data_IF_972624127261
#
_entry.id   IF_972624127261
#
_cell.length_a   1.000
_cell.length_b   1.000
_cell.length_c   1.000
_cell.angle_alpha   90.00
_cell.angle_beta   90.00
_cell.angle_gamma   90.00
#
_symmetry.space_group_name_H-M   'P 1'
#
loop_
_entity.id
_entity.type
_entity.pdbx_description
1 polymer ?
#
# COMPACT_ATOMS: atom_id res chain seq x y z
N UNK A 1 -1.87 12.41 2.40
CA UNK A 1 -2.09 12.34 0.22
C UNK A 1 -4.07 11.34 0.45
N UNK A 2 -3.76 10.68 1.05
CA UNK A 2 -5.22 10.14 0.39
C UNK A 2 -5.95 11.12 0.32
N UNK A 3 -6.53 11.23 1.82
CA UNK A 3 -7.02 12.20 2.27
C UNK A 3 -7.73 13.43 1.29
N UNK A 4 -5.92 14.32 1.07
CA UNK A 4 -6.12 15.24 0.02
C UNK A 4 -6.36 15.44 -0.81
N UNK A 5 -5.94 14.14 -1.77
CA UNK A 5 -5.87 13.62 -3.49
C UNK A 5 -6.63 12.46 -3.42
N UNK A 6 -6.98 11.60 -3.13
CA UNK A 6 -7.88 10.49 -3.40
C UNK A 6 -8.83 9.92 -2.22
N UNK A 7 -10.02 11.15 -1.33
CA UNK A 7 -10.22 10.78 -0.33
C UNK A 7 -11.81 9.86 -0.59
N UNK A 8 -11.93 9.49 -2.22
CA UNK A 8 -12.94 8.29 -2.16
C UNK A 8 -12.19 6.90 -1.70
N UNK A 9 -11.10 6.75 -2.06
CA UNK A 9 -10.22 5.51 -1.70
C UNK A 9 -10.05 6.18 0.04
N UNK A 10 -9.87 6.29 0.92
CA UNK A 10 -9.97 6.39 2.30
C UNK A 10 -11.60 6.19 2.77
N UNK A 11 -12.53 7.13 1.93
CA UNK A 11 -14.09 6.24 2.63
C UNK A 11 -14.37 5.18 2.24
N UNK A 12 -13.63 4.50 1.07
CA UNK A 12 -14.38 3.14 0.42
C UNK A 12 -13.07 2.24 1.39
N UNK A 13 -12.29 2.44 1.99
CA UNK A 13 -11.41 1.09 2.96
C UNK A 13 -12.46 1.50 4.43
N UNK A 14 -12.53 3.09 4.68
CA UNK A 14 -13.28 3.19 5.87
C UNK A 14 -14.26 1.50 5.75
N UNK A 15 -15.24 2.20 4.60
CA UNK A 15 -16.76 1.09 4.62
C UNK A 15 -16.65 -0.19 4.57
N UNK A 16 -15.24 -0.29 3.78
CA UNK A 16 -15.22 -1.80 3.45
C UNK A 16 -14.54 -2.19 4.89
N UNK A 17 -13.91 -2.36 5.40
CA UNK A 17 -13.61 -2.43 6.97
C UNK A 17 -14.94 -1.90 8.25
N UNK A 18 -15.66 -1.18 7.94
CA UNK A 18 -16.93 -1.40 8.79
C UNK A 18 -17.62 -2.54 8.53
N UNK A 19 -18.05 -2.98 6.58
CA UNK A 19 -18.60 -3.89 6.32
C UNK A 19 -18.15 -5.27 6.78
N UNK A 20 -16.55 -5.35 6.83
CA UNK A 20 -16.15 -6.63 7.12
C UNK A 20 -16.58 -6.96 9.25
N UNK A 21 -17.45 -5.85 9.63
CA UNK A 21 -17.07 -6.05 11.11
C UNK A 21 -15.97 -5.21 11.83
N UNK A 22 -14.94 -4.74 11.89
CA UNK A 22 -14.02 -3.93 12.35
C UNK A 22 -14.51 -3.20 12.89
N UNK A 23 -14.33 -2.53 14.19
CA UNK A 23 -14.28 -1.15 15.11
C UNK A 23 -13.40 -0.37 14.77
N UNK A 24 -13.76 0.62 13.65
CA UNK A 24 -12.57 1.53 12.90
C UNK A 24 -12.54 2.47 13.44
N UNK A 25 -11.60 3.27 14.15
CA UNK A 25 -11.42 4.75 14.28
C UNK A 25 -10.80 5.48 13.12
N UNK A 26 -10.86 6.83 13.06
CA UNK A 26 -10.08 7.42 11.53
C UNK A 26 -9.75 8.87 12.63
N UNK A 27 -8.46 9.02 13.50
CA UNK A 27 -7.90 10.13 14.09
C UNK A 27 -7.91 11.28 12.97
N UNK A 28 -8.23 12.53 13.62
CA UNK A 28 -8.29 13.84 12.17
C UNK A 28 -7.11 14.33 12.08
N UNK A 29 -5.93 14.17 13.60
CA UNK A 29 -4.93 14.93 13.96
C UNK A 29 -3.80 14.65 13.41
N UNK A 30 -4.14 13.15 12.39
CA UNK A 30 -2.85 12.39 11.36
C UNK A 30 -2.33 13.32 10.24
N UNK A 31 -1.43 12.71 9.93
CA UNK A 31 -0.63 13.50 8.98
C UNK A 31 0.14 12.58 7.73
N UNK A 32 0.93 13.30 7.70
CA UNK A 32 2.29 12.72 6.27
C UNK A 32 2.94 11.56 7.68
N UNK A 33 3.31 10.38 7.00
CA UNK A 33 4.15 9.11 7.31
C UNK A 33 5.55 9.74 7.38
N UNK A 34 5.80 11.21 6.58
CA UNK A 34 7.35 11.51 6.79
C UNK A 34 8.13 10.69 5.53
N UNK A 35 7.76 9.72 5.28
CA UNK A 35 8.71 9.57 3.69
C UNK A 35 9.46 10.57 2.78
N UNK A 36 8.35 11.52 1.91
CA UNK A 36 8.82 12.19 1.53
C UNK A 36 10.23 13.11 2.00
N UNK A 37 9.67 13.69 3.56
CA UNK A 37 10.86 14.68 3.82
C UNK A 37 11.98 13.07 4.53
N UNK A 38 12.06 11.91 4.61
CA UNK A 38 12.91 11.74 4.84
C UNK A 38 14.06 10.76 3.40
N UNK A 39 12.99 10.96 1.97
CA UNK A 39 13.57 10.99 1.11
C UNK A 39 14.66 12.09 0.46
N UNK A 40 14.07 13.07 1.00
CA UNK A 40 14.50 14.39 0.48
C UNK A 40 15.88 14.97 1.19
N UNK A 41 16.29 14.34 2.33
CA UNK A 41 17.33 14.63 3.59
C UNK A 41 16.69 15.10 4.66
N UNK A 42 15.44 15.78 4.87
CA UNK A 42 15.21 15.95 6.04
C UNK A 42 15.02 15.59 7.10
N UNK A 43 16.06 15.15 8.24
CA UNK A 43 15.72 13.90 8.72
C UNK A 43 14.62 14.28 10.17
N UNK A 44 15.15 15.64 10.49
CA UNK A 44 14.50 16.34 12.01
C UNK A 44 12.96 16.77 11.57
N UNK A 45 12.66 16.75 10.42
CA UNK A 45 11.49 16.67 9.72
C UNK A 45 10.56 15.73 9.99
N UNK A 46 11.31 14.58 8.98
CA UNK A 46 10.82 13.21 9.34
C UNK A 46 10.59 12.75 10.80
N UNK A 47 11.41 12.93 11.73
CA UNK A 47 11.93 12.16 12.93
C UNK A 47 10.46 13.25 13.76
N UNK A 48 10.12 14.47 13.77
CA UNK A 48 8.72 14.99 14.24
C UNK A 48 7.92 14.19 14.25
N UNK A 49 7.14 13.72 12.50
CA UNK A 49 6.34 12.99 12.02
C UNK A 49 6.37 11.62 12.52
N UNK A 50 7.20 11.08 12.50
CA UNK A 50 7.45 9.71 13.05
C UNK A 50 6.96 9.83 14.20
N UNK A 51 7.47 10.63 15.13
CA UNK A 51 7.37 10.62 16.80
C UNK A 51 5.32 10.89 16.69
N UNK A 52 4.97 12.11 15.87
CA UNK A 52 3.61 12.63 15.88
C UNK A 52 3.05 11.43 15.60
N UNK A 53 3.40 10.59 14.68
CA UNK A 53 2.32 9.08 14.31
C UNK A 53 2.54 8.21 15.46
N UNK A 54 3.29 7.75 15.97
CA UNK A 54 4.12 6.98 17.01
C UNK A 54 3.13 7.25 18.24
N UNK A 55 2.88 8.29 18.57
CA UNK A 55 2.27 9.06 19.59
C UNK A 55 0.89 8.80 19.60
N UNK A 56 0.39 9.38 18.06
CA UNK A 56 -0.98 9.08 17.67
C UNK A 56 -1.64 7.58 17.75
N UNK A 57 -1.18 6.71 16.98
CA UNK A 57 -1.60 5.56 16.77
C UNK A 57 -1.10 4.69 17.19
N UNK A 58 0.07 4.60 19.09
CA UNK A 58 0.41 3.82 19.51
C UNK A 58 -0.87 2.84 20.44
N UNK A 59 -1.70 3.06 20.91
CA UNK A 59 -3.01 3.36 21.50
C UNK A 59 -3.81 2.11 20.88
N UNK A 60 -3.38 2.12 19.73
CA UNK A 60 -4.72 1.10 18.65
C UNK A 60 -4.04 -0.53 18.64
N UNK A 61 -4.88 -1.33 18.68
CA UNK A 61 -4.52 -3.30 18.52
C UNK A 61 -4.11 -3.30 16.78
N UNK A 62 -4.60 -2.48 15.72
CA UNK A 62 -4.13 -2.39 14.44
C UNK A 62 -3.90 -1.22 14.04
N UNK A 63 -3.20 -0.63 13.41
CA UNK A 63 -3.40 0.51 12.18
C UNK A 63 -3.26 -0.22 10.97
N UNK A 64 -3.99 0.48 10.14
CA UNK A 64 -4.20 0.29 8.48
C UNK A 64 -4.37 1.26 7.58
N UNK A 65 -3.08 0.86 6.67
CA UNK A 65 -3.32 1.89 5.66
C UNK A 65 -3.67 2.23 4.69
N UNK A 66 -3.86 2.15 3.64
CA UNK A 66 -4.53 2.11 2.42
C UNK A 66 -3.12 2.59 1.15
N UNK A 67 -2.25 2.72 2.01
CA UNK A 67 -1.02 3.24 0.83
C UNK A 67 0.11 1.98 1.18
N UNK A 68 0.23 1.43 0.45
CA UNK A 68 2.07 0.54 0.65
C UNK A 68 2.98 0.80 0.92
N UNK A 69 3.47 2.47 0.35
CA UNK A 69 4.64 3.30 0.62
C UNK A 69 4.93 3.23 1.92
N UNK A 70 3.86 4.26 2.42
CA UNK A 70 3.32 4.71 3.81
C UNK A 70 3.03 3.22 4.66
N UNK A 71 2.51 2.46 5.12
CA UNK A 71 2.86 1.50 5.80
C UNK A 71 3.94 0.82 5.15
N UNK A 72 5.13 0.82 4.22
CA UNK A 72 6.36 0.33 4.65
C UNK A 72 7.10 1.51 5.21
N UNK A 73 6.94 2.37 4.46
CA UNK A 73 7.98 3.15 5.64
C UNK A 73 7.71 3.44 7.20
N UNK A 74 6.57 3.42 7.63
CA UNK A 74 6.44 3.59 9.02
C UNK A 74 6.75 1.90 9.14
N UNK A 75 6.66 0.93 9.17
CA UNK A 75 7.24 0.08 9.72
C UNK A 75 8.40 -0.34 9.38
N UNK A 76 8.94 0.04 8.61
CA UNK A 76 10.42 -0.68 8.44
C UNK A 76 11.41 0.59 8.86
N UNK A 77 10.74 2.02 8.58
CA UNK A 77 11.84 3.40 9.00
C UNK A 77 11.43 3.87 10.15
N UNK A 78 10.58 3.95 10.67
CA UNK A 78 10.16 4.73 11.76
C UNK A 78 11.10 3.93 13.34
N UNK A 79 10.98 2.58 13.53
CA UNK A 79 11.51 2.07 14.71
C UNK A 79 13.71 2.68 14.13
N UNK A 80 14.05 2.86 13.13
CA UNK A 80 15.27 3.10 12.95
C UNK A 80 15.16 4.76 13.54
N UNK A 81 13.97 5.60 12.74
CA UNK A 81 14.30 7.21 12.97
C UNK A 81 14.36 7.21 14.45
N UNK A 82 13.24 6.77 14.97
CA UNK A 82 12.79 7.17 16.33
C UNK A 82 14.08 6.64 17.44
N UNK A 83 14.93 5.13 17.26
CA UNK A 83 16.16 5.27 17.82
C UNK A 83 16.93 6.16 17.62
N UNK A 84 17.37 6.89 16.85
CA UNK A 84 18.33 7.58 16.81
C UNK A 84 17.99 9.36 18.03
N UNK A 85 16.63 8.87 18.23
CA UNK A 85 16.15 10.30 19.24
C UNK A 85 15.81 9.55 20.48
N UNK A 86 16.56 8.55 20.87
CA UNK A 86 16.59 7.67 22.18
C UNK A 86 14.35 7.36 22.13
N UNK A 87 13.97 6.91 21.45
CA UNK A 87 12.23 6.59 21.40
C UNK A 87 12.26 5.34 21.17
N UNK A 88 11.12 5.02 21.37
CA UNK A 88 10.41 3.07 20.93
C UNK A 88 9.68 3.67 20.13
N UNK A 89 9.43 2.97 19.30
CA UNK A 89 8.22 3.16 18.24
C UNK A 89 7.45 1.45 17.99
N UNK A 90 6.25 1.95 18.93
CA UNK A 90 5.35 1.00 19.67
C UNK A 90 4.59 0.55 18.11
N UNK A 91 3.76 1.83 17.43
CA UNK A 91 3.06 1.67 16.18
C UNK A 91 3.09 0.70 15.54
N UNK A 92 4.92 0.52 14.49
CA UNK A 92 5.55 -0.17 13.82
C UNK A 92 4.92 -1.77 13.70
N UNK A 93 4.83 -2.24 14.94
CA UNK A 93 4.17 -3.69 15.02
C UNK A 93 2.95 -4.01 14.67
N UNK A 94 2.43 -2.66 14.77
CA UNK A 94 0.84 -2.88 14.70
C UNK A 94 0.16 -2.57 13.68
N UNK A 95 1.33 -1.88 12.49
CA UNK A 95 0.57 -1.35 10.92
C UNK A 95 0.68 -2.23 9.49
N UNK A 96 -0.43 -2.46 9.23
CA UNK A 96 -0.87 -3.46 8.16
C UNK A 96 -0.97 -2.47 6.86
N UNK A 97 -0.97 -2.60 5.66
CA UNK A 97 -1.55 -2.65 4.85
C UNK A 97 -3.17 -3.04 4.43
N UNK A 98 -4.11 -2.49 3.78
CA UNK A 98 -5.20 -2.88 3.91
C UNK A 98 -5.57 -4.47 3.44
N UNK A 99 -4.93 -4.66 2.19
CA UNK A 99 -5.40 -6.08 1.82
C UNK A 99 -4.33 -6.93 2.31
N UNK A 100 -3.34 -6.87 3.31
CA UNK A 100 -2.48 -7.81 4.37
C UNK A 100 -3.59 -8.06 5.80
N UNK A 101 -4.17 -6.96 6.34
CA UNK A 101 -5.18 -6.91 7.19
C UNK A 101 -6.07 -7.80 7.00
N UNK A 102 -6.66 -7.64 5.28
CA UNK A 102 -8.29 -8.17 5.47
C UNK A 102 -7.78 -9.59 4.90
N UNK A 103 -6.68 -9.87 4.46
CA UNK A 103 -6.12 -11.15 3.84
C UNK A 103 -5.95 -11.72 5.35
N UNK A 104 -5.08 -11.64 5.94
CA UNK A 104 -3.84 -12.47 7.22
C UNK A 104 -4.58 -11.86 8.34
N UNK A 105 -5.27 -11.08 8.93
CA UNK A 105 -6.30 -10.79 10.00
C UNK A 105 -7.54 -11.35 9.97
N UNK A 106 -8.62 -10.51 8.92
CA UNK A 106 -9.74 -10.57 9.19
C UNK A 106 -9.90 -12.37 8.34
N UNK A 107 -9.86 -12.45 7.47
CA UNK A 107 -9.40 -13.85 6.60
C UNK A 107 -11.55 -14.14 6.13
N UNK A 108 -11.95 -13.06 4.77
CA UNK A 108 -13.14 -13.05 4.78
C UNK A 108 -12.90 -14.50 3.82
N UNK A 109 -14.23 -15.21 3.99
CA UNK A 109 -14.36 -16.40 2.80
C UNK A 109 -15.72 -15.63 1.90
N UNK A 110 -16.04 -14.41 2.51
CA UNK A 110 -16.53 -13.69 1.00
C UNK A 110 -16.53 -12.61 1.40
N UNK A 111 -17.14 -11.80 -0.01
CA UNK A 111 -16.80 -10.60 0.20
C UNK A 111 -18.77 -10.38 -0.09
N UNK A 112 -18.95 -9.01 -0.07
CA UNK A 112 -20.18 -9.18 -0.66
C UNK A 112 -20.42 -7.30 -1.93
N UNK A 113 -19.81 -8.20 -2.31
CA UNK A 113 -19.03 -7.46 -3.69
C UNK A 113 -19.28 -7.65 -4.56
N UNK A 114 -19.72 -7.17 -6.43
CA UNK A 114 -19.78 -7.35 -7.52
C UNK A 114 -19.31 -6.44 -8.36
N UNK A 115 -18.12 -7.21 -9.12
CA UNK A 115 -17.56 -6.34 -10.39
C UNK A 115 -17.24 -7.25 -11.10
N UNK A 116 -18.56 -7.38 -12.55
CA UNK A 116 -18.48 -7.88 -13.76
C UNK A 116 -17.54 -7.56 -14.60
N UNK A 117 -15.98 -7.13 -14.36
CA UNK A 117 -15.07 -6.68 -15.76
C UNK A 117 -13.46 -7.24 -15.34
N UNK A 118 -13.25 -7.28 -16.42
CA UNK A 118 -11.53 -7.50 -16.68
C UNK A 118 -10.98 -6.71 -15.73
N UNK A 119 -9.90 -7.21 -14.99
CA UNK A 119 -9.12 -6.26 -14.28
C UNK A 119 -7.54 -7.26 -14.12
N UNK A 120 -6.51 -6.34 -14.60
CA UNK A 120 -5.03 -6.27 -14.90
C UNK A 120 -4.60 -5.98 -13.13
N UNK A 121 -4.07 -6.67 -12.44
CA UNK A 121 -3.25 -6.65 -10.81
C UNK A 121 -2.03 -5.49 -11.41
N UNK A 122 -1.99 -4.62 -10.90
CA UNK A 122 -0.72 -3.64 -10.28
C UNK A 122 -0.40 -3.93 -9.34
N UNK A 123 1.36 -4.77 -9.19
CA UNK A 123 1.75 -4.75 -7.74
C UNK A 123 2.82 -4.12 -7.90
N UNK A 124 2.54 -3.40 -6.99
CA UNK A 124 3.32 -2.07 -6.51
C UNK A 124 4.59 -2.46 -5.68
N UNK A 125 5.83 -1.86 -5.83
CA UNK A 125 7.07 -1.86 -5.58
C UNK A 125 7.38 -2.36 -3.56
N UNK A 126 6.42 -1.44 -3.29
CA UNK A 126 6.86 -1.36 -1.76
C UNK A 126 5.91 -2.66 -1.23
N UNK A 127 4.50 -3.01 -2.13
CA UNK A 127 3.94 -4.47 -1.38
C UNK A 127 4.76 -5.32 -2.13
N UNK A 128 5.12 -5.33 -3.19
CA UNK A 128 5.82 -6.93 -3.27
C UNK A 128 7.10 -6.66 -2.74
N UNK A 129 8.24 -6.06 -2.79
CA UNK A 129 9.65 -6.33 -2.08
C UNK A 129 9.36 -5.95 -0.45
N UNK A 130 8.88 -4.89 0.62
CA UNK A 130 8.63 -4.27 1.78
C UNK A 130 7.33 -5.33 2.42
N UNK A 131 6.67 -5.11 2.04
CA UNK A 131 5.30 -6.25 2.56
C UNK A 131 4.87 -7.20 2.04
N UNK A 132 5.61 -7.77 1.68
CA UNK A 132 5.48 -9.16 0.69
C UNK A 132 3.84 -9.56 0.71
N UNK A 133 3.21 -8.25 -0.08
CA UNK A 133 2.02 -8.51 -0.67
C UNK A 133 1.59 -9.67 -1.62
N UNK A 134 3.12 -10.04 -2.77
CA UNK A 134 2.70 -10.82 -3.81
C UNK A 134 4.51 -11.18 -3.92
N UNK A 135 4.51 -12.41 -4.13
CA UNK A 135 6.22 -12.90 -4.37
C UNK A 135 6.84 -12.25 -5.18
N UNK A 136 7.82 -11.70 -4.68
CA UNK A 136 8.74 -10.87 -5.79
C UNK A 136 9.82 -12.31 -6.37
N UNK A 137 9.58 -11.97 -8.07
CA UNK A 137 10.30 -12.35 -8.99
C UNK A 137 11.70 -12.84 -8.76
N UNK A 138 12.17 -11.90 -8.19
CA UNK A 138 14.09 -12.49 -7.28
C UNK A 138 14.07 -13.08 -6.66
N UNK A 139 13.13 -13.63 -5.68
CA UNK A 139 13.57 -14.34 -4.60
C UNK A 139 13.32 -16.05 -4.95
N UNK A 140 12.61 -15.80 -6.08
CA UNK A 140 12.70 -17.27 -7.22
C UNK A 140 11.76 -18.70 -5.95
N UNK A 141 10.59 -17.87 -4.90
CA UNK A 141 9.51 -18.46 -4.10
C UNK A 141 8.35 -19.18 -4.49
N UNK A 142 7.52 -19.61 -4.37
CA UNK A 142 6.41 -19.76 -4.81
C UNK A 142 5.42 -19.06 -4.87
N UNK A 143 4.59 -18.89 -6.24
CA UNK A 143 3.98 -17.30 -5.84
C UNK A 143 2.92 -17.76 -5.06
N UNK A 144 2.47 -16.53 -5.14
CA UNK A 144 1.44 -15.72 -4.02
C UNK A 144 0.79 -14.72 -4.49
N UNK A 145 -0.08 -13.88 -4.08
CA UNK A 145 -0.61 -12.15 -4.23
C UNK A 145 -2.03 -12.68 -3.61
N UNK A 146 -1.78 -12.17 -2.27
CA UNK A 146 -2.73 -11.74 -1.12
C UNK A 146 -4.42 -10.54 -1.54
N UNK A 147 -3.67 -9.77 -2.60
CA UNK A 147 -4.70 -8.92 -3.72
C UNK A 147 -5.43 -9.77 -4.47
N UNK A 148 -5.17 -10.54 -5.63
CA UNK A 148 -5.42 -11.73 -6.05
C UNK A 148 -6.18 -12.49 -5.09
N UNK A 149 -6.26 -12.99 -4.43
CA UNK A 149 -6.74 -13.99 -3.21
C UNK A 149 -7.82 -13.06 -2.98
N UNK A 150 -7.95 -12.26 -2.69
CA UNK A 150 -9.12 -11.05 -2.14
C UNK A 150 -10.19 -10.85 -3.24
N UNK A 151 -9.67 -10.17 -4.27
CA UNK A 151 -10.16 -10.18 -5.75
C UNK A 151 -11.18 -11.15 -5.85
N UNK A 152 -10.49 -12.42 -6.03
CA UNK A 152 -11.51 -14.30 -6.18
C UNK A 152 -12.30 -14.04 -5.20
N UNK A 153 -12.61 -13.57 -4.40
CA UNK A 153 -14.18 -13.27 -3.29
C UNK A 153 -14.96 -12.28 -4.13
N UNK A 154 -15.09 -11.60 -5.37
CA UNK A 154 -15.88 -10.27 -5.77
C UNK A 154 -16.12 -11.45 -6.65
N UNK A 155 -17.61 -11.27 -6.79
CA UNK A 155 -18.59 -11.77 -7.64
C UNK A 155 -18.78 -10.81 -9.30
N UNK A 156 -17.96 -12.06 -10.30
CA UNK A 156 -17.82 -12.10 -11.67
C UNK A 156 -16.60 -11.24 -12.17
N UNK A 157 -15.62 -10.81 -11.45
CA UNK A 157 -14.88 -10.47 -11.87
C UNK A 157 -13.74 -11.50 -12.36
N UNK A 158 -13.13 -11.11 -13.34
CA UNK A 158 -12.16 -11.99 -14.12
C UNK A 158 -10.68 -11.17 -14.01
N UNK A 159 -9.70 -11.87 -13.74
CA UNK A 159 -8.13 -11.02 -13.15
C UNK A 159 -7.27 -11.85 -13.84
N UNK A 160 -6.48 -10.77 -14.28
CA UNK A 160 -5.78 -10.92 -15.27
C UNK A 160 -4.11 -10.34 -14.53
N UNK A 161 -3.11 -10.95 -14.57
CA UNK A 161 -1.51 -10.52 -14.50
C UNK A 161 -0.58 -10.05 -15.59
N UNK A 162 0.01 -8.47 -15.32
CA UNK A 162 0.60 -8.60 -16.75
C UNK A 162 1.82 -9.31 -16.80
N UNK A 163 2.49 -10.07 -18.23
CA UNK A 163 3.38 -10.76 -17.97
C UNK A 163 5.28 -10.31 -17.51
N UNK A 164 5.01 -9.02 -16.87
CA UNK A 164 5.95 -8.75 -15.90
C UNK A 164 5.27 -7.84 -15.21
N UNK A 165 4.96 -9.01 -13.88
CA UNK A 165 4.31 -9.17 -12.92
C UNK A 165 4.45 -7.91 -11.74
N UNK A 166 5.60 -8.00 -11.69
CA UNK A 166 6.30 -6.79 -10.41
C UNK A 166 7.77 -6.12 -10.72
N UNK A 167 7.24 -6.01 -12.46
CA UNK A 167 7.90 -4.55 -13.21
C UNK A 167 7.46 -3.05 -12.40
N UNK A 168 8.58 -2.13 -12.27
CA UNK A 168 8.49 -0.76 -11.41
C UNK A 168 7.30 -0.34 -12.44
N UNK A 169 7.00 0.63 -11.97
CA UNK A 169 5.96 1.61 -12.79
C UNK A 169 6.68 3.49 -13.23
N UNK A 170 7.59 3.11 -12.66
CA UNK A 170 8.70 4.42 -12.80
C UNK A 170 8.32 5.80 -11.93
N UNK A 171 7.18 5.60 -11.13
CA UNK A 171 6.70 6.55 -10.63
C UNK A 171 7.89 6.79 -9.10
N UNK A 172 8.20 5.97 -8.04
CA UNK A 172 9.36 6.19 -7.00
C UNK A 172 9.45 7.65 -6.16
N UNK A 173 7.95 8.20 -6.00
CA UNK A 173 7.94 9.34 -5.53
C UNK A 173 8.61 11.02 -6.39
N UNK A 174 9.70 11.02 -5.72
CA UNK A 174 10.86 12.13 -5.74
C UNK A 174 11.26 11.82 -7.69
N UNK A 175 11.53 10.33 -7.36
CA UNK A 175 12.40 10.17 -8.59
C UNK A 175 11.14 10.31 -10.25
N UNK A 176 9.91 10.70 -10.36
CA UNK A 176 9.05 11.25 -10.74
C UNK A 176 9.67 12.40 -11.34
N UNK A 177 9.81 12.84 -10.46
CA UNK A 177 10.09 14.88 -10.27
C UNK A 177 10.97 14.95 -10.39
N UNK A 178 12.51 14.33 -10.27
CA UNK A 178 13.62 14.33 -10.58
C UNK A 178 14.31 13.95 -12.02
N UNK A 179 13.31 12.38 -12.28
CA UNK A 179 13.73 11.81 -13.79
C UNK A 179 12.40 11.76 -14.46
N UNK A 180 11.62 12.88 -14.63
CA UNK A 180 10.35 12.45 -15.11
C UNK A 180 11.13 11.82 -16.85
N UNK A 181 11.79 12.03 -17.55
CA UNK A 181 11.60 11.12 -18.87
C UNK A 181 11.61 9.64 -18.53
N UNK A 182 12.58 9.43 -17.80
CA UNK A 182 12.54 7.66 -17.60
C UNK A 182 11.38 7.63 -17.01
N UNK A 183 11.00 7.97 -15.32
CA UNK A 183 9.65 7.72 -15.04
C UNK A 183 8.54 7.55 -16.55
N UNK A 184 8.47 8.56 -17.20
CA UNK A 184 6.98 8.30 -18.10
C UNK A 184 7.35 7.07 -19.18
N UNK A 185 8.76 6.67 -19.70
CA UNK A 185 9.11 5.58 -20.10
C UNK A 185 8.84 4.63 -19.57
N UNK A 186 9.34 4.51 -18.34
CA UNK A 186 8.78 3.04 -17.78
C UNK A 186 7.07 2.87 -17.26
N UNK A 187 6.18 3.96 -17.07
CA UNK A 187 4.79 4.11 -17.03
C UNK A 187 4.62 4.01 -18.07
N UNK A 188 4.77 4.00 -19.74
CA UNK A 188 3.92 3.71 -20.71
C UNK A 188 4.24 2.36 -21.21
N UNK A 189 5.74 1.89 -20.31
CA UNK A 189 6.09 0.02 -21.06
C UNK A 189 5.32 -0.83 -19.10
N UNK A 190 5.20 -0.07 -18.70
CA UNK A 190 3.77 -0.52 -17.35
C UNK A 190 2.46 -0.54 -17.66
N UNK A 191 1.94 0.63 -18.96
CA UNK A 191 0.83 0.42 -18.96
C UNK A 191 0.83 -0.40 -20.17
N UNK A 192 1.55 -0.40 -20.81
CA UNK A 192 1.67 -0.98 -22.30
C UNK A 192 1.07 -2.98 -21.73
N UNK A 193 2.08 -3.31 -20.77
CA UNK A 193 2.07 -4.63 -20.60
C UNK A 193 0.65 -4.85 -19.70
N UNK A 194 -0.26 -4.02 -18.76
CA UNK A 194 -1.49 -3.76 -18.24
C UNK A 194 -2.59 -3.86 -19.71
N UNK A 195 -2.32 -3.36 -20.68
CA UNK A 195 -2.80 -3.38 -21.73
C UNK A 195 -3.19 -4.47 -22.98
N UNK A 196 -2.16 -5.14 -23.23
CA UNK A 196 -1.66 -6.49 -23.66
C UNK A 196 -2.72 -7.90 -22.73
N UNK A 197 -2.84 -7.56 -21.87
CA UNK A 197 -4.02 -8.34 -21.37
C UNK A 197 -5.46 -8.49 -21.27
N UNK A 198 -5.57 -7.43 -21.93
CA UNK A 198 -6.78 -6.88 -22.80
C UNK A 198 -8.25 -6.48 -21.44
N UNK A 199 -7.37 -6.30 -20.29
CA UNK A 199 -7.76 -5.96 -18.94
C UNK A 199 -8.84 -4.43 -19.38
N UNK A 200 -10.17 -4.45 -18.64
CA UNK A 200 -10.70 -3.20 -18.81
C UNK A 200 -10.47 -1.72 -17.86
N UNK A 201 -9.96 -2.61 -16.66
CA UNK A 201 -9.68 -1.89 -15.56
C UNK A 201 -8.01 -2.32 -14.53
N UNK A 202 -7.39 -0.94 -14.47
CA UNK A 202 -5.94 -1.72 -13.41
C UNK A 202 -6.27 -1.71 -11.95
N UNK A 203 -5.71 -2.20 -11.32
CA UNK A 203 -6.19 -1.98 -9.70
C UNK A 203 -5.19 -2.60 -9.06
N UNK A 204 -4.32 -1.88 -7.70
CA UNK A 204 -3.44 -2.31 -7.03
C UNK A 204 -3.17 -1.70 -5.90
#
# INVERSE_FOLDING_TARGET
YINAIYPDVGVASYKLLKSLGVDVDYPLDQTCCGQPMANAGFEDEASKLALRFDDLFKQYDYIVGPSGSCVAFVKLNHPGILAKEGHQCESAGKIYDLCAFIHDVIKPEKLKARFPHKVSIHNSCHGVRELMLSAPSELNIPYFNKLRDLLQLVEGIEIFEPSHVDECCGFGGMFAVEEQAVSVCMGRDKIRHHMETGAEYITG
#
